data_IF_759659566297
#
_entry.id   IF_759659566297
#
_cell.length_a   1.000
_cell.length_b   1.000
_cell.length_c   1.000
_cell.angle_alpha   90.00
_cell.angle_beta   90.00
_cell.angle_gamma   90.00
#
_symmetry.space_group_name_H-M   'P 1'
#
loop_
_entity.id
_entity.type
_entity.pdbx_description
1 polymer ?
#
# COMPACT_ATOMS: atom_id res chain seq x y z
N UNK A 1 2.05 42.52 -3.49
CA UNK A 1 1.19 41.65 -2.61
C UNK A 1 1.35 40.64 -3.74
N UNK A 2 2.19 39.17 -2.90
CA UNK A 2 2.85 38.53 -3.78
C UNK A 2 1.90 36.96 -3.16
N UNK A 3 1.02 36.33 -4.08
CA UNK A 3 0.66 34.97 -3.87
C UNK A 3 1.72 33.93 -3.73
N UNK A 4 1.91 33.36 -2.52
CA UNK A 4 2.56 32.17 -2.43
C UNK A 4 1.75 30.71 -3.04
N UNK A 5 1.68 30.19 -3.96
CA UNK A 5 1.39 29.42 -4.68
C UNK A 5 1.68 27.83 -3.42
N UNK A 6 1.00 27.52 -2.60
CA UNK A 6 1.31 26.18 -2.44
C UNK A 6 1.26 25.12 -3.10
N UNK A 7 1.71 24.31 -3.44
CA UNK A 7 2.17 23.42 -4.18
C UNK A 7 1.83 22.70 -3.77
N UNK A 8 0.50 21.45 -3.09
CA UNK A 8 0.56 19.84 -2.54
C UNK A 8 0.23 18.68 -3.66
N UNK A 9 1.55 18.17 -4.03
CA UNK A 9 1.28 16.71 -4.45
C UNK A 9 0.93 15.94 -4.32
N UNK A 10 0.33 15.51 -4.38
CA UNK A 10 -0.52 14.29 -3.56
C UNK A 10 0.16 13.07 -4.38
N UNK A 11 1.16 12.38 -3.57
CA UNK A 11 1.41 10.74 -4.40
C UNK A 11 0.77 9.58 -4.11
N UNK A 12 -0.08 9.44 -5.08
CA UNK A 12 -0.96 8.21 -5.35
C UNK A 12 -0.56 7.49 -5.37
N UNK A 13 -0.50 6.41 -4.16
CA UNK A 13 -0.05 5.00 -4.42
C UNK A 13 -0.99 3.84 -4.32
N UNK A 14 -1.04 2.99 -5.55
CA UNK A 14 -2.32 2.01 -5.86
C UNK A 14 -2.05 1.21 -5.28
N UNK A 15 -2.37 0.49 -4.48
CA UNK A 15 -2.66 -0.60 -4.19
C UNK A 15 -2.96 -1.87 -5.24
N UNK A 16 -2.49 -2.88 -5.90
CA UNK A 16 -2.50 -3.81 -6.61
C UNK A 16 -2.87 -5.28 -6.17
N UNK A 17 -3.11 -6.16 -6.73
CA UNK A 17 -3.23 -7.55 -6.66
C UNK A 17 -2.07 -7.94 -7.64
N UNK A 18 -1.30 -8.81 -7.37
CA UNK A 18 -0.59 -8.74 -8.58
C UNK A 18 -0.30 -10.21 -8.24
N UNK A 19 -0.46 -11.21 -9.79
CA UNK A 19 -1.27 -12.15 -10.06
C UNK A 19 -0.02 -13.13 -10.84
N UNK A 20 1.11 -12.21 -11.09
CA UNK A 20 2.06 -13.17 -12.22
C UNK A 20 3.31 -12.23 -12.59
N UNK A 21 4.76 -12.92 -12.24
CA UNK A 21 5.80 -11.85 -12.75
C UNK A 21 6.61 -12.74 -13.85
N UNK A 22 6.92 -11.92 -14.76
CA UNK A 22 7.50 -12.03 -15.67
C UNK A 22 8.83 -12.21 -16.35
N UNK A 23 9.62 -12.66 -16.29
CA UNK A 23 11.42 -12.75 -16.23
C UNK A 23 11.98 -13.18 -17.67
N UNK A 24 12.58 -12.64 -18.23
CA UNK A 24 13.25 -13.18 -18.93
C UNK A 24 15.21 -12.97 -18.41
N UNK A 25 15.72 -13.67 -18.17
CA UNK A 25 16.95 -14.01 -18.09
C UNK A 25 18.33 -14.05 -19.15
N UNK A 26 19.34 -13.91 -18.89
CA UNK A 26 20.25 -14.15 -19.95
C UNK A 26 20.79 -15.98 -19.69
N UNK A 27 21.19 -16.31 -20.68
CA UNK A 27 21.58 -17.85 -20.54
C UNK A 27 23.12 -18.16 -20.21
N UNK A 28 23.43 -18.78 -19.69
CA UNK A 28 25.39 -19.59 -19.22
C UNK A 28 25.48 -18.83 -18.32
N UNK A 29 26.79 -18.48 -17.99
CA UNK A 29 27.27 -18.10 -16.76
C UNK A 29 26.43 -16.93 -15.82
N UNK A 30 25.61 -16.38 -16.33
CA UNK A 30 25.49 -15.15 -16.23
C UNK A 30 23.84 -14.81 -15.67
N UNK A 31 23.31 -16.11 -15.94
CA UNK A 31 21.81 -16.69 -15.56
C UNK A 31 21.17 -17.29 -14.07
N UNK A 32 20.61 -15.79 -13.78
CA UNK A 32 20.09 -16.46 -12.15
C UNK A 32 19.14 -17.63 -12.08
N UNK A 33 19.25 -18.50 -11.17
CA UNK A 33 18.51 -19.60 -11.21
C UNK A 33 17.19 -19.78 -9.90
N UNK A 34 17.56 -18.75 -8.75
CA UNK A 34 16.95 -18.59 -8.06
C UNK A 34 16.07 -17.31 -7.87
N UNK A 35 14.70 -17.46 -7.81
CA UNK A 35 14.52 -15.60 -7.33
C UNK A 35 13.61 -16.00 -5.99
N UNK A 36 13.91 -14.93 -4.94
CA UNK A 36 13.34 -14.49 -3.89
C UNK A 36 12.39 -13.66 -3.79
N UNK A 37 11.21 -13.28 -3.60
CA UNK A 37 10.28 -12.15 -4.00
C UNK A 37 9.78 -11.77 -1.90
N UNK A 38 9.96 -9.92 -1.55
CA UNK A 38 9.68 -9.49 -0.70
C UNK A 38 8.66 -8.97 -1.17
N UNK A 39 7.55 -8.81 -0.11
CA UNK A 39 6.46 -7.76 -0.52
C UNK A 39 6.36 -6.50 0.89
N UNK A 40 5.90 -5.26 0.48
CA UNK A 40 5.76 -4.16 1.22
C UNK A 40 6.79 -4.06 2.09
N UNK A 41 8.09 -3.97 1.38
CA UNK A 41 8.91 -2.96 2.29
C UNK A 41 9.42 -2.03 1.49
N UNK A 42 8.30 -0.65 1.38
CA UNK A 42 8.67 0.24 0.70
C UNK A 42 10.00 1.31 1.40
N UNK A 43 11.07 0.74 2.06
CA UNK A 43 12.01 1.77 2.60
C UNK A 43 12.77 1.07 1.62
N UNK A 44 12.34 -0.15 0.57
CA UNK A 44 13.28 -1.32 0.21
C UNK A 44 13.54 -1.98 1.56
N UNK A 45 14.87 -3.28 0.92
CA UNK A 45 15.15 -4.65 1.84
C UNK A 45 16.91 -4.19 1.06
N UNK A 46 17.95 -3.89 2.37
CA UNK A 46 19.04 -4.44 1.83
C UNK A 46 19.54 -5.92 2.10
N UNK A 47 20.74 -6.25 1.43
CA UNK A 47 21.69 -7.62 1.31
C UNK A 47 21.33 -8.60 2.29
N UNK A 48 21.55 -8.31 3.89
CA UNK A 48 21.37 -9.20 5.18
C UNK A 48 20.08 -9.05 5.58
N UNK A 49 18.93 -8.25 5.58
CA UNK A 49 17.78 -8.07 5.74
C UNK A 49 17.25 -9.07 4.55
N UNK A 50 17.74 -9.21 3.68
CA UNK A 50 16.65 -10.16 2.43
C UNK A 50 17.41 -11.65 3.14
N UNK A 51 18.83 -11.95 3.47
CA UNK A 51 19.41 -12.97 3.54
C UNK A 51 18.47 -13.48 5.53
N UNK A 52 17.80 -12.64 6.05
CA UNK A 52 17.66 -13.14 7.30
C UNK A 52 15.79 -12.60 7.23
N UNK A 53 15.23 -12.59 6.15
CA UNK A 53 13.88 -11.91 6.11
C UNK A 53 12.98 -13.83 5.28
N UNK A 54 11.94 -14.01 5.64
CA UNK A 54 11.50 -14.64 5.17
C UNK A 54 10.75 -13.88 3.64
N UNK A 55 10.99 -14.42 3.05
CA UNK A 55 10.44 -14.27 1.62
C UNK A 55 9.15 -14.30 1.38
N UNK A 56 8.02 -13.93 0.66
CA UNK A 56 6.62 -14.33 0.15
C UNK A 56 6.72 -15.15 -0.98
N UNK A 57 8.09 -15.25 -1.57
CA UNK A 57 8.03 -16.14 -2.78
C UNK A 57 9.55 -16.32 -2.80
N UNK A 58 9.58 -18.04 -2.77
CA UNK A 58 11.03 -18.60 -2.98
C UNK A 58 10.87 -19.60 -4.08
N UNK A 59 11.36 -19.30 -5.35
CA UNK A 59 11.48 -20.58 -6.33
C UNK A 59 12.81 -20.50 -7.24
N UNK A 60 12.87 -21.69 -8.20
CA UNK A 60 14.01 -21.91 -8.63
C UNK A 60 13.53 -21.02 -9.89
N UNK A 61 14.28 -20.23 -10.87
CA UNK A 61 13.93 -20.20 -12.16
C UNK A 61 14.57 -21.34 -13.44
N UNK A 62 13.43 -21.03 -14.33
CA UNK A 62 13.31 -22.09 -15.60
C UNK A 62 14.61 -21.79 -16.52
N UNK A 63 16.04 -22.98 -16.43
CA UNK A 63 17.44 -22.83 -17.08
C UNK A 63 17.25 -22.75 -18.51
N UNK A 64 17.46 -22.06 -19.48
CA UNK A 64 18.11 -22.06 -21.01
C UNK A 64 16.81 -21.89 -21.60
N UNK A 65 15.87 -20.94 -21.06
CA UNK A 65 14.59 -20.48 -21.93
C UNK A 65 14.78 -19.45 -22.77
N UNK A 66 14.40 -19.01 -24.03
CA UNK A 66 14.58 -18.02 -25.14
C UNK A 66 13.59 -16.86 -25.08
N UNK A 67 12.81 -17.11 -24.48
CA UNK A 67 11.56 -16.11 -24.05
C UNK A 67 11.52 -15.43 -22.68
N UNK A 68 10.70 -14.57 -22.69
CA UNK A 68 10.02 -13.78 -21.14
C UNK A 68 9.04 -15.88 -20.67
N UNK A 69 9.70 -15.86 -19.52
CA UNK A 69 9.04 -16.80 -18.64
C UNK A 69 8.28 -16.28 -17.57
N UNK A 70 6.32 -16.79 -17.50
CA UNK A 70 5.57 -16.38 -16.52
C UNK A 70 5.30 -17.27 -15.37
N UNK A 71 6.17 -16.65 -14.39
CA UNK A 71 5.68 -17.18 -13.47
C UNK A 71 5.06 -17.32 -12.18
N UNK A 72 3.33 -17.88 -12.34
CA UNK A 72 1.76 -17.44 -11.46
C UNK A 72 2.53 -17.29 -10.18
N UNK A 73 2.00 -16.24 -9.38
CA UNK A 73 1.37 -15.71 -7.89
C UNK A 73 0.70 -16.48 -7.40
N UNK A 74 0.48 -17.10 -6.33
CA UNK A 74 -0.39 -17.24 -5.17
C UNK A 74 -1.21 -15.93 -5.09
N UNK A 75 -2.21 -15.77 -5.44
CA UNK A 75 -2.93 -14.36 -5.44
C UNK A 75 -3.66 -14.42 -3.77
N UNK A 76 -3.43 -15.11 -2.82
CA UNK A 76 -3.98 -15.07 -1.49
C UNK A 76 -3.18 -14.13 -1.01
N UNK A 77 -1.18 -14.26 -1.20
CA UNK A 77 -0.56 -13.86 -0.34
C UNK A 77 -0.11 -12.63 -1.24
N UNK A 78 -0.54 -12.08 -2.59
CA UNK A 78 -0.06 -11.19 -3.38
C UNK A 78 -1.50 -10.06 -3.71
N UNK A 79 -2.20 -10.07 -2.67
CA UNK A 79 -3.40 -9.00 -2.87
C UNK A 79 -3.08 -7.89 -2.72
N UNK A 80 -2.64 -7.56 -1.56
CA UNK A 80 -2.20 -5.94 -1.34
C UNK A 80 -0.49 -5.59 -1.62
N UNK A 81 -0.26 -5.59 -2.66
CA UNK A 81 0.99 -4.97 -3.06
C UNK A 81 0.79 -3.62 -3.18
N UNK A 82 2.00 -3.05 -2.36
CA UNK A 82 2.22 -1.50 -2.80
C UNK A 82 3.92 -1.59 -3.40
N UNK A 83 4.64 -2.22 -2.45
CA UNK A 83 6.26 -2.63 -3.17
C UNK A 83 6.28 -3.82 -3.22
N UNK A 84 7.26 -4.37 -4.39
CA UNK A 84 7.84 -5.41 -4.34
C UNK A 84 9.53 -5.64 -4.50
N UNK A 85 10.38 -6.59 -3.49
CA UNK A 85 11.40 -6.56 -3.91
C UNK A 85 11.72 -7.78 -4.49
N UNK A 86 12.61 -7.40 -5.43
CA UNK A 86 13.44 -9.20 -6.14
C UNK A 86 14.58 -9.26 -5.84
N UNK A 87 15.11 -10.45 -5.03
CA UNK A 87 16.50 -10.78 -5.11
C UNK A 87 17.04 -11.90 -5.86
N UNK A 88 17.61 -12.34 -6.82
CA UNK A 88 18.33 -12.68 -7.91
C UNK A 88 19.63 -13.43 -7.11
N UNK A 89 19.82 -14.79 -7.13
CA UNK A 89 20.71 -15.19 -6.85
C UNK A 89 21.02 -16.76 -7.72
N UNK A 90 22.26 -17.55 -7.11
CA UNK A 90 22.29 -18.49 -7.65
C UNK A 90 23.11 -18.23 -9.23
N UNK A 91 23.86 -17.88 -9.86
CA UNK A 91 24.61 -17.92 -10.70
C UNK A 91 26.20 -18.88 -11.24
N UNK A 92 25.60 -19.65 -12.22
CA UNK A 92 26.71 -20.46 -12.35
C UNK A 92 28.46 -19.64 -12.54
N UNK A 93 28.65 -18.57 -12.74
CA UNK A 93 29.70 -17.75 -13.42
C UNK A 93 29.86 -16.60 -12.21
N UNK A 94 29.09 -16.60 -10.75
CA UNK A 94 29.39 -16.31 -9.57
C UNK A 94 29.40 -14.67 -9.36
N UNK A 95 29.59 -13.59 -10.49
CA UNK A 95 29.62 -12.43 -10.79
C UNK A 95 28.57 -11.31 -10.78
N UNK A 96 27.54 -12.20 -11.66
CA UNK A 96 27.11 -11.00 -12.69
C UNK A 96 25.72 -11.97 -12.63
N UNK A 97 24.40 -11.69 -12.73
CA UNK A 97 23.54 -11.87 -12.99
C UNK A 97 22.80 -11.33 -13.71
N UNK A 98 22.62 -11.03 -14.93
CA UNK A 98 21.74 -10.75 -16.49
C UNK A 98 20.44 -10.92 -16.94
N UNK A 99 19.64 -9.72 -16.71
CA UNK A 99 18.16 -9.52 -16.56
C UNK A 99 17.55 -8.93 -17.96
N UNK A 100 17.42 -9.49 -18.53
CA UNK A 100 16.73 -8.51 -19.58
C UNK A 100 15.57 -7.84 -19.56
N UNK A 101 14.20 -8.57 -19.26
CA UNK A 101 12.98 -8.21 -18.98
C UNK A 101 12.79 -8.17 -17.37
N UNK A 102 11.80 -7.51 -16.79
CA UNK A 102 11.16 -7.85 -15.74
C UNK A 102 9.41 -7.57 -15.79
N UNK A 103 8.26 -7.63 -15.71
CA UNK A 103 7.04 -7.63 -15.79
C UNK A 103 6.40 -8.33 -14.61
N UNK A 104 4.99 -7.21 -14.62
CA UNK A 104 4.59 -7.62 -13.52
C UNK A 104 2.81 -7.81 -14.26
N UNK A 105 2.17 -8.66 -14.08
CA UNK A 105 0.45 -8.64 -14.32
C UNK A 105 -0.20 -8.96 -12.98
N UNK A 106 -1.15 -7.33 -12.96
CA UNK A 106 -2.28 -7.68 -11.87
C UNK A 106 -3.45 -7.15 -12.06
N UNK A 107 -4.25 -6.95 -11.08
CA UNK A 107 -5.20 -6.18 -11.23
C UNK A 107 -4.94 -4.75 -9.98
N UNK A 108 -4.91 -3.42 -10.84
CA UNK A 108 -4.81 -2.36 -9.62
C UNK A 108 -6.43 -2.32 -9.06
N UNK A 109 -6.20 -2.04 -7.55
CA UNK A 109 -7.55 -1.96 -7.00
C UNK A 109 -7.59 -0.42 -6.93
N UNK A 110 -8.77 -0.31 -7.26
CA UNK A 110 -8.95 1.14 -6.48
C UNK A 110 -9.27 1.28 -5.30
N UNK A 111 -8.81 1.95 -4.94
CA UNK A 111 -8.82 2.39 -3.42
C UNK A 111 -10.26 3.44 -3.49
N UNK A 112 -11.28 2.66 -3.60
CA UNK A 112 -12.52 3.66 -3.15
C UNK A 112 -12.44 4.73 -1.81
N UNK A 113 -12.50 5.75 -2.10
CA UNK A 113 -12.47 6.56 -0.89
C UNK A 113 -13.78 6.28 -0.53
N UNK A 114 -14.15 5.97 0.98
CA UNK A 114 -15.08 6.28 1.66
C UNK A 114 -15.86 7.69 1.08
N UNK A 115 -16.45 8.10 0.46
CA UNK A 115 -17.31 9.29 -0.02
C UNK A 115 -18.30 9.23 0.69
N UNK A 116 -18.50 8.61 2.36
CA UNK A 116 -19.23 8.43 3.17
C UNK A 116 -18.98 8.97 4.70
N UNK A 117 -17.99 9.80 4.75
CA UNK A 117 -17.66 11.03 6.28
C UNK A 117 -18.33 12.28 5.29
N UNK A 118 -19.86 11.96 5.56
CA UNK A 118 -20.04 13.54 5.93
C UNK A 118 -19.87 13.53 7.50
N UNK A 119 -18.81 14.45 7.68
CA UNK A 119 -18.43 14.78 9.22
C UNK A 119 -19.45 15.67 8.99
N UNK A 120 -20.47 15.73 9.95
CA UNK A 120 -21.76 16.19 10.41
C UNK A 120 -20.91 16.54 11.74
N UNK A 121 -20.11 17.82 11.59
CA UNK A 121 -19.35 19.03 12.44
C UNK A 121 -20.65 19.26 13.23
N UNK A 122 -21.25 18.76 14.01
CA UNK A 122 -22.15 18.97 15.71
C UNK A 122 -22.14 20.25 16.13
N UNK A 123 -20.33 21.18 15.77
CA UNK A 123 -20.61 22.58 16.20
C UNK A 123 -21.29 23.43 15.19
N UNK A 124 -21.27 22.90 13.64
CA UNK A 124 -22.07 23.80 13.00
C UNK A 124 -23.45 24.76 13.27
N UNK A 125 -24.07 23.72 13.57
CA UNK A 125 -25.17 23.51 14.41
C UNK A 125 -25.83 24.00 15.98
N UNK A 126 -24.41 24.34 16.48
CA UNK A 126 -24.65 24.90 17.79
C UNK A 126 -24.95 26.18 18.17
N UNK A 127 -24.34 27.15 17.03
CA UNK A 127 -24.77 28.38 17.41
C UNK A 127 -26.29 28.97 17.16
N UNK A 128 -27.13 28.08 16.67
CA UNK A 128 -28.65 28.70 16.20
C UNK A 128 -29.60 27.83 16.45
N UNK A 129 -28.72 27.36 17.54
CA UNK A 129 -30.28 27.07 18.73
C UNK A 129 -30.81 28.28 19.21
N UNK A 130 -32.24 28.37 19.39
CA UNK A 130 -32.40 29.56 20.24
C UNK A 130 -32.32 29.89 22.03
N UNK A 131 -31.86 30.26 22.47
CA UNK A 131 -32.07 30.22 23.90
C UNK A 131 -32.81 30.63 24.32
N UNK A 132 -33.40 29.99 25.27
CA UNK A 132 -34.91 29.68 25.74
C UNK A 132 -34.72 30.45 27.32
N UNK A 133 -35.06 31.95 27.26
CA UNK A 133 -35.20 32.95 28.16
C UNK A 133 -36.12 32.38 29.39
N UNK A 134 -34.64 31.79 30.25
CA UNK A 134 -35.14 32.01 31.89
C UNK A 134 -36.35 32.97 32.05
N UNK A 135 -37.68 32.62 32.50
CA UNK A 135 -38.61 34.07 32.90
C UNK A 135 -38.12 34.01 34.31
N UNK A 136 -37.52 34.85 34.96
CA UNK A 136 -37.30 35.02 35.96
C UNK A 136 -38.51 34.98 37.05
N UNK A 137 -38.63 34.57 37.73
CA UNK A 137 -40.26 33.85 38.77
C UNK A 137 -40.14 34.39 39.95
N UNK A 138 -40.12 35.51 39.95
CA UNK A 138 -40.05 36.42 41.45
C UNK A 138 -40.76 35.30 42.72
N UNK A 139 -40.61 35.56 43.98
CA UNK A 139 -40.88 35.05 44.81
C UNK A 139 -41.98 35.62 45.41
N UNK A 140 -42.51 34.51 45.97
CA UNK A 140 -43.48 35.12 47.29
C UNK A 140 -44.83 34.09 47.71
N UNK A 141 -44.95 33.90 48.47
CA UNK A 141 -45.91 33.35 49.68
C UNK A 141 -46.86 31.90 49.13
N UNK A 142 -46.86 31.12 50.30
CA UNK A 142 -46.69 30.96 51.62
C UNK A 142 -47.77 29.44 51.91
N UNK A 143 -47.37 29.06 53.23
CA UNK A 143 -47.65 27.53 53.41
C UNK A 143 -48.95 28.42 54.54
N UNK A 144 -50.30 27.80 54.53
CA UNK A 144 -51.05 27.45 55.48
C UNK A 144 -51.72 26.24 55.57
N UNK A 145 -51.71 25.42 56.73
CA UNK A 145 -52.22 24.15 56.77
C UNK A 145 -53.62 24.58 57.67
N UNK A 146 -54.83 24.01 57.13
CA UNK A 146 -56.30 23.55 57.83
C UNK A 146 -56.93 25.02 57.58
#
# INVERSE_FOLDING_TARGET
>A
MSAKASRSTVRQVWMMRVRSILIKTARGDVQPRRLRVYANHPAGLDFADAESTRPQLDIALLEGEGGVVEYPLKAATFTNIIALTLFLTDTPGGEINRIYFVGFKGDARDVQKDVSEHLDIRAANAADAPIDRLAEKAAGSQNLIR
#
